data_IF_241547219213
#
_entry.id   IF_241547219213
#
_cell.length_a   1.000
_cell.length_b   1.000
_cell.length_c   1.000
_cell.angle_alpha   90.00
_cell.angle_beta   90.00
_cell.angle_gamma   90.00
#
_symmetry.space_group_name_H-M   'P 1'
#
loop_
_entity.id
_entity.type
_entity.pdbx_description
1 polymer ?
#
# COMPACT_ATOMS: atom_id res chain seq x y z
N UNK A 1 -12.68 9.34 -0.45
CA UNK A 1 -11.50 10.50 -0.88
C UNK A 1 -10.21 9.36 -0.25
N UNK A 2 -9.32 9.32 -0.65
CA UNK A 2 -8.07 8.82 0.56
C UNK A 2 -7.38 9.94 0.93
N UNK A 3 -6.61 10.07 1.62
CA UNK A 3 -5.83 10.78 2.53
C UNK A 3 -4.62 9.69 3.10
N UNK A 4 -3.41 10.20 2.73
CA UNK A 4 -2.01 10.26 3.32
C UNK A 4 -1.85 10.87 4.62
N UNK A 5 -1.64 9.54 5.41
CA UNK A 5 -1.26 9.88 6.82
C UNK A 5 -0.06 11.48 7.04
N UNK A 6 -0.15 12.04 8.03
CA UNK A 6 0.79 12.99 8.27
C UNK A 6 2.15 11.91 9.11
N UNK A 7 3.59 11.96 8.74
CA UNK A 7 4.47 11.44 9.50
C UNK A 7 4.58 11.38 10.53
N UNK A 8 3.93 12.70 11.34
CA UNK A 8 3.43 13.08 12.80
C UNK A 8 2.52 11.58 13.57
N UNK A 9 1.52 11.18 12.37
CA UNK A 9 0.85 10.20 12.58
C UNK A 9 1.31 9.00 12.78
N UNK A 10 1.77 8.64 11.59
CA UNK A 10 1.85 7.41 11.38
C UNK A 10 3.49 6.97 12.06
N UNK A 11 4.14 7.85 12.75
CA UNK A 11 5.23 7.38 13.40
C UNK A 11 5.04 7.23 15.11
N UNK A 12 3.54 7.29 15.85
CA UNK A 12 3.31 7.17 17.07
C UNK A 12 2.85 5.68 17.05
N UNK A 13 2.47 5.14 16.83
CA UNK A 13 2.41 3.24 17.26
C UNK A 13 4.19 2.64 17.57
N UNK A 14 4.52 2.08 18.35
CA UNK A 14 5.71 1.93 19.07
C UNK A 14 6.28 0.88 17.72
N UNK A 15 5.75 0.33 17.34
CA UNK A 15 6.18 -0.75 16.39
C UNK A 15 5.73 -0.52 14.66
N UNK A 16 5.69 1.08 14.37
CA UNK A 16 5.43 1.79 13.30
C UNK A 16 4.12 1.11 13.02
N UNK A 17 3.23 1.65 11.80
CA UNK A 17 2.28 1.53 11.33
C UNK A 17 2.14 0.89 10.06
N UNK A 18 1.65 -0.42 9.80
CA UNK A 18 1.30 -1.01 8.74
C UNK A 18 -0.12 -0.70 7.87
N UNK A 19 -0.06 -0.65 6.65
CA UNK A 19 -1.06 -0.56 5.62
C UNK A 19 -1.31 -2.11 4.62
N UNK A 20 -2.30 -2.38 4.32
CA UNK A 20 -2.57 -3.35 3.45
C UNK A 20 -3.15 -2.99 2.07
N UNK A 21 -1.86 -3.30 0.84
CA UNK A 21 -2.35 -2.52 -0.05
C UNK A 21 -3.06 -3.57 -0.78
N UNK A 22 -3.78 -3.73 -2.14
CA UNK A 22 -4.84 -4.40 -2.84
C UNK A 22 -3.64 -4.84 -4.40
N UNK A 23 -2.72 -5.06 -4.19
CA UNK A 23 -1.52 -5.47 -5.05
C UNK A 23 -0.42 -6.21 -4.37
N UNK A 24 0.41 -7.12 -5.21
CA UNK A 24 2.08 -7.24 -5.12
C UNK A 24 2.86 -6.07 -5.19
N UNK A 25 3.26 -5.66 -4.33
CA UNK A 25 3.80 -4.18 -4.52
C UNK A 25 5.25 -4.52 -5.26
N UNK A 26 6.12 -4.15 -5.56
CA UNK A 26 5.39 -2.79 -5.77
C UNK A 26 4.53 -2.53 -7.43
N UNK A 27 3.78 -3.56 -7.51
CA UNK A 27 3.01 -3.49 -8.79
C UNK A 27 1.94 -2.85 -8.73
N UNK A 28 1.09 -1.98 -9.07
CA UNK A 28 0.16 -1.17 -9.26
C UNK A 28 0.10 -0.79 -7.75
N UNK A 29 1.08 0.20 -7.27
CA UNK A 29 1.00 1.28 -5.94
C UNK A 29 0.44 2.71 -6.75
N UNK A 30 0.17 2.78 -5.38
CA UNK A 30 -0.83 4.35 -5.56
C UNK A 30 -2.54 4.11 -5.96
N UNK A 31 -3.48 5.00 -6.03
CA UNK A 31 -4.86 4.34 -5.86
C UNK A 31 -5.65 3.67 -7.23
N UNK A 32 -6.94 2.84 -6.48
CA UNK A 32 -7.12 2.35 -7.35
C UNK A 32 -6.83 0.68 -7.68
N UNK A 33 -5.96 -0.21 -6.72
CA UNK A 33 -4.99 -1.38 -7.65
C UNK A 33 -5.88 -1.93 -8.28
N UNK A 34 -7.42 -2.20 -7.62
CA UNK A 34 -7.86 -3.42 -8.13
C UNK A 34 -8.51 -2.97 -9.62
N UNK A 35 -8.54 -2.03 -10.09
CA UNK A 35 -9.22 -1.47 -10.76
C UNK A 35 -7.89 -1.57 -12.28
N UNK A 36 -6.72 -1.26 -12.00
CA UNK A 36 -6.11 -1.54 -12.74
C UNK A 36 -5.35 -2.82 -12.99
N UNK A 37 -5.41 -4.13 -12.25
CA UNK A 37 -5.16 -5.35 -11.59
C UNK A 37 -6.61 -6.21 -12.96
N UNK A 38 -7.56 -6.01 -12.71
CA UNK A 38 -8.73 -5.86 -13.30
C UNK A 38 -8.27 -5.77 -15.39
N UNK A 39 -7.80 -4.28 -15.59
CA UNK A 39 -8.08 -3.43 -16.65
C UNK A 39 -6.72 -4.29 -17.58
N UNK A 40 -5.67 -5.00 -16.96
CA UNK A 40 -4.67 -5.64 -17.30
C UNK A 40 -5.05 -7.29 -17.72
N UNK A 41 -6.26 -7.36 -17.00
CA UNK A 41 -6.09 -8.54 -16.93
C UNK A 41 -5.67 -10.01 -15.92
N UNK A 42 -4.98 -9.66 -15.21
CA UNK A 42 -4.47 -10.22 -14.09
C UNK A 42 -4.77 -11.06 -13.52
N UNK A 43 -5.06 -12.57 -13.32
CA UNK A 43 -5.45 -13.97 -13.24
C UNK A 43 -4.79 -14.23 -12.01
N UNK A 44 -3.94 -13.62 -11.49
CA UNK A 44 -3.17 -14.09 -10.02
C UNK A 44 -3.06 -12.72 -8.95
N UNK A 45 -4.12 -11.91 -9.02
CA UNK A 45 -3.81 -10.59 -7.92
C UNK A 45 -3.41 -10.92 -6.60
N UNK A 46 -2.99 -10.04 -5.92
CA UNK A 46 -3.12 -10.69 -4.24
C UNK A 46 -2.78 -9.10 -3.48
N UNK A 47 -2.19 -9.69 -2.28
CA UNK A 47 -2.29 -8.06 -1.57
C UNK A 47 -1.27 -8.27 -0.70
N UNK A 48 -0.69 -7.45 -0.38
CA UNK A 48 0.79 -6.93 0.35
C UNK A 48 0.27 -6.16 1.50
N UNK A 49 0.66 -6.68 2.70
CA UNK A 49 1.64 -6.11 3.78
C UNK A 49 2.68 -5.51 3.99
N UNK A 50 2.59 -3.95 4.48
CA UNK A 50 4.20 -3.84 4.24
C UNK A 50 3.70 -2.13 5.20
N UNK A 51 4.96 -1.84 5.74
CA UNK A 51 5.19 -0.65 6.40
C UNK A 51 5.20 0.50 5.88
N UNK A 52 4.12 1.74 6.72
CA UNK A 52 3.82 2.96 6.14
C UNK A 52 5.34 3.31 6.19
N UNK A 53 6.13 4.19 5.01
CA UNK A 53 6.90 5.27 5.05
C UNK A 53 6.69 6.70 4.39
N UNK A 54 7.45 7.73 4.00
CA UNK A 54 7.23 8.97 3.71
C UNK A 54 6.63 9.06 2.21
N UNK A 55 6.71 7.74 1.75
CA UNK A 55 5.99 7.37 0.12
C UNK A 55 4.79 7.12 0.17
N UNK A 56 4.00 6.75 -1.18
CA UNK A 56 2.59 6.37 -0.94
C UNK A 56 3.69 5.08 -1.97
N UNK A 57 3.18 3.52 -0.62
CA UNK A 57 3.37 2.55 -1.15
C UNK A 57 4.65 1.92 -1.63
N UNK A 58 5.97 2.58 -0.86
CA UNK A 58 7.25 2.38 -0.63
C UNK A 58 7.48 1.91 0.71
N UNK A 59 7.05 0.93 1.80
CA UNK A 59 7.44 0.47 2.82
C UNK A 59 7.78 -0.83 2.25
N UNK A 60 8.65 -0.95 3.51
CA UNK A 60 9.20 -2.57 3.67
C UNK A 60 8.05 -3.62 3.51
N UNK A 61 7.68 -4.55 3.22
CA UNK A 61 7.31 -5.72 2.70
C UNK A 61 7.56 -6.46 4.18
N UNK A 62 6.41 -6.76 4.42
CA UNK A 62 6.25 -8.08 5.82
C UNK A 62 6.46 -9.13 5.35
#
# INVERSE_FOLDING_TARGET
>A
MSHLLKENVFNVPSYGTVNIHYSYLPEYGGPNPLFWQYYDYILDPGVTLHYVDKGEDTGNVI
#
